data_IF_968888400430
#
_entry.id   IF_968888400430
#
_cell.length_a   1.000
_cell.length_b   1.000
_cell.length_c   1.000
_cell.angle_alpha   90.00
_cell.angle_beta   90.00
_cell.angle_gamma   90.00
#
_symmetry.space_group_name_H-M   'P 1'
#
loop_
_entity.id
_entity.type
_entity.pdbx_description
1 polymer ?
#
# COMPACT_ATOMS: atom_id res chain seq x y z
N UNK A 1 -0.64 26.90 0.23
CA UNK A 1 -1.87 27.12 -0.33
C UNK A 1 -2.37 25.97 0.11
N UNK A 2 -4.26 26.17 0.23
CA UNK A 2 -4.71 24.94 0.91
C UNK A 2 -4.97 23.90 -0.45
N UNK A 3 -4.50 22.58 0.25
CA UNK A 3 -4.31 21.32 -0.60
C UNK A 3 -5.86 21.13 -1.18
N UNK A 4 -5.29 20.82 -2.32
CA UNK A 4 -6.53 20.52 -3.51
C UNK A 4 -6.08 19.30 -4.16
N UNK A 5 -7.42 18.55 -3.57
CA UNK A 5 -7.61 17.16 -5.33
C UNK A 5 -7.36 17.40 -6.75
N UNK A 6 -6.81 16.69 -7.77
CA UNK A 6 -7.01 16.57 -8.79
C UNK A 6 -8.42 16.39 -8.88
N UNK A 7 -9.13 16.81 -9.72
CA UNK A 7 -10.54 16.13 -10.47
C UNK A 7 -10.42 15.43 -11.24
N UNK A 8 -11.47 14.05 -11.19
CA UNK A 8 -11.36 12.59 -11.57
C UNK A 8 -12.45 13.92 -13.39
N UNK A 9 -11.62 13.57 -14.66
CA UNK A 9 -12.18 14.02 -15.68
C UNK A 9 -12.41 12.25 -16.29
N UNK A 10 -14.16 12.60 -16.24
CA UNK A 10 -14.96 11.00 -16.46
C UNK A 10 -14.53 11.36 -18.30
N UNK A 11 -14.79 10.02 -18.47
CA UNK A 11 -14.95 9.91 -19.75
C UNK A 11 -16.41 9.90 -20.67
N UNK A 12 -16.03 10.44 -22.17
CA UNK A 12 -17.43 10.94 -22.57
C UNK A 12 -17.87 10.04 -22.89
N UNK A 13 -19.03 9.03 -22.57
CA UNK A 13 -18.95 7.75 -23.00
C UNK A 13 -20.56 7.90 -24.50
N UNK A 14 -20.94 9.32 -24.44
CA UNK A 14 -21.65 10.21 -25.76
C UNK A 14 -21.34 9.87 -26.94
N UNK A 15 -19.82 9.69 -26.34
CA UNK A 15 -19.15 9.86 -28.08
C UNK A 15 -18.56 8.58 -28.69
N UNK A 16 -18.24 8.64 -30.15
CA UNK A 16 -17.47 7.45 -30.35
C UNK A 16 -16.05 7.80 -29.75
N UNK A 17 -14.95 6.59 -29.47
CA UNK A 17 -15.61 5.25 -29.54
C UNK A 17 -16.59 4.89 -29.31
N UNK A 18 -17.01 5.20 -27.77
CA UNK A 18 -17.37 4.57 -26.74
C UNK A 18 -19.30 4.03 -26.98
N UNK A 19 -19.89 4.87 -28.33
CA UNK A 19 -21.04 4.61 -28.06
C UNK A 19 -21.14 3.05 -28.98
N UNK A 20 -20.45 3.18 -30.00
CA UNK A 20 -20.70 2.17 -31.06
C UNK A 20 -19.63 1.07 -30.53
N UNK A 21 -18.82 1.19 -29.69
CA UNK A 21 -17.92 -0.26 -29.00
C UNK A 21 -19.39 -1.07 -28.88
N UNK A 22 -18.81 -2.52 -28.67
CA UNK A 22 -19.54 -3.32 -28.05
C UNK A 22 -19.93 -3.65 -26.72
N UNK A 23 -20.38 -4.44 -25.91
CA UNK A 23 -20.89 -4.57 -25.22
C UNK A 23 -19.66 -5.84 -24.38
N UNK A 24 -19.53 -5.71 -23.48
CA UNK A 24 -17.97 -6.64 -23.29
C UNK A 24 -18.69 -8.43 -23.19
N UNK A 25 -18.02 -9.13 -23.65
CA UNK A 25 -18.04 -10.47 -23.71
C UNK A 25 -17.52 -11.15 -22.24
N UNK A 26 -18.40 -12.66 -22.06
CA UNK A 26 -17.67 -12.84 -20.78
C UNK A 26 -18.03 -14.92 -20.95
N UNK A 27 -17.57 -15.15 -20.39
CA UNK A 27 -16.96 -17.14 -20.04
C UNK A 27 -17.52 -17.43 -18.78
N UNK A 28 -17.75 -18.58 -18.28
CA UNK A 28 -17.79 -19.25 -17.25
C UNK A 28 -16.54 -19.68 -16.85
N UNK A 29 -16.20 -19.61 -15.93
CA UNK A 29 -15.42 -20.54 -14.79
C UNK A 29 -15.38 -22.03 -14.91
N UNK A 30 -15.09 -22.82 -15.39
CA UNK A 30 -15.20 -24.26 -15.55
C UNK A 30 -14.24 -25.28 -14.58
N UNK A 31 -13.26 -24.57 -14.07
CA UNK A 31 -12.04 -24.88 -13.08
C UNK A 31 -11.79 -24.14 -12.11
N UNK A 32 -12.01 -24.68 -10.63
CA UNK A 32 -11.73 -23.62 -9.83
C UNK A 32 -10.40 -23.16 -9.88
N UNK A 33 -10.24 -22.06 -9.72
CA UNK A 33 -8.64 -21.06 -9.62
C UNK A 33 -8.38 -20.60 -11.10
N UNK A 34 -9.32 -20.94 -12.06
CA UNK A 34 -8.91 -21.00 -13.52
C UNK A 34 -9.53 -19.74 -14.14
N UNK A 35 -8.93 -19.26 -14.44
CA UNK A 35 -9.99 -17.98 -15.44
C UNK A 35 -9.56 -18.61 -17.17
N UNK A 36 -10.97 -18.55 -17.94
CA UNK A 36 -11.31 -18.88 -19.64
C UNK A 36 -9.93 -18.24 -20.39
N UNK A 37 -9.71 -18.40 -21.35
CA UNK A 37 -9.03 -18.22 -22.51
C UNK A 37 -9.27 -16.78 -23.10
N UNK A 38 -8.35 -15.94 -22.98
CA UNK A 38 -8.91 -14.56 -23.60
C UNK A 38 -9.18 -13.61 -22.26
N UNK A 39 -9.34 -14.28 -21.09
CA UNK A 39 -9.52 -13.07 -20.03
C UNK A 39 -9.14 -11.88 -19.94
N UNK A 40 -9.95 -10.48 -19.92
CA UNK A 40 -9.03 -9.37 -19.51
C UNK A 40 -8.21 -9.54 -18.19
N UNK A 41 -6.85 -8.51 -18.30
CA UNK A 41 -5.79 -8.60 -17.15
C UNK A 41 -6.03 -7.14 -16.46
N UNK A 42 -6.54 -7.28 -14.81
CA UNK A 42 -6.98 -5.70 -14.54
C UNK A 42 -5.34 -5.21 -14.45
N UNK A 43 -5.63 -3.63 -14.65
CA UNK A 43 -3.87 -2.70 -14.52
C UNK A 43 -4.56 -2.07 -13.19
N UNK A 44 -3.73 -1.05 -12.96
CA UNK A 44 -3.90 0.17 -11.59
C UNK A 44 -5.16 1.43 -11.79
N UNK A 45 -5.04 1.20 -13.49
CA UNK A 45 -6.19 2.35 -13.57
C UNK A 45 -7.84 2.09 -13.30
N UNK A 46 -8.18 3.16 -13.62
CA UNK A 46 -9.48 3.19 -13.54
C UNK A 46 -9.86 2.38 -14.91
N UNK A 47 -10.73 1.60 -14.73
CA UNK A 47 -11.08 0.32 -15.74
C UNK A 47 -13.08 0.13 -16.38
N UNK A 48 -13.26 0.65 -17.35
CA UNK A 48 -15.13 0.69 -17.51
C UNK A 48 -14.60 -0.24 -18.57
N UNK A 49 -16.17 -0.86 -18.07
CA UNK A 49 -17.18 -2.05 -18.67
C UNK A 49 -18.15 -1.62 -19.45
N UNK A 50 -18.40 -2.43 -20.71
CA UNK A 50 -19.40 -2.08 -21.38
C UNK A 50 -20.70 -3.40 -21.41
N UNK A 51 -22.04 -2.88 -20.50
CA UNK A 51 -22.79 -3.77 -19.97
C UNK A 51 -24.14 -3.35 -20.53
N UNK A 52 -24.75 -4.25 -21.18
CA UNK A 52 -25.97 -3.96 -21.98
C UNK A 52 -26.20 -2.54 -22.07
N UNK A 53 -25.29 -1.82 -22.88
CA UNK A 53 -25.27 -0.53 -23.63
C UNK A 53 -24.55 0.23 -22.60
N UNK A 54 -24.26 -0.13 -21.31
CA UNK A 54 -24.01 1.06 -20.41
C UNK A 54 -22.43 0.68 -20.00
N UNK A 55 -21.46 2.25 -19.91
CA UNK A 55 -20.56 1.57 -19.23
C UNK A 55 -20.12 1.96 -17.97
N UNK A 56 -19.45 0.85 -17.18
CA UNK A 56 -19.44 0.86 -15.69
C UNK A 56 -17.90 0.71 -14.94
N UNK A 57 -17.25 1.31 -14.30
CA UNK A 57 -16.84 1.43 -13.44
C UNK A 57 -16.47 0.37 -12.73
N UNK A 58 -15.30 -0.44 -12.44
CA UNK A 58 -14.40 -1.52 -11.79
C UNK A 58 -14.44 -0.62 -10.15
N UNK A 59 -15.31 -0.49 -9.35
CA UNK A 59 -14.73 0.33 -7.99
C UNK A 59 -13.88 -0.02 -7.70
N UNK A 60 -13.59 -1.15 -7.26
CA UNK A 60 -12.30 -1.70 -6.55
C UNK A 60 -11.74 -2.38 -7.96
N UNK A 61 -10.27 -2.36 -7.54
CA UNK A 61 -9.39 -2.69 -8.83
C UNK A 61 -8.22 -3.14 -8.12
N UNK A 62 -7.55 -4.03 -8.64
CA UNK A 62 -6.15 -4.34 -7.65
C UNK A 62 -5.33 -4.97 -9.48
N UNK A 63 -4.20 -4.86 -9.81
CA UNK A 63 -3.51 -5.59 -10.86
C UNK A 63 -3.26 -7.06 -11.00
N UNK A 64 -2.98 -7.75 -12.08
CA UNK A 64 -3.28 -8.83 -12.21
C UNK A 64 -4.26 -9.98 -11.57
N UNK A 65 -5.24 -9.47 -12.13
CA UNK A 65 -6.52 -10.13 -11.77
C UNK A 65 -7.32 -9.86 -12.61
N UNK A 66 -8.62 -10.94 -13.08
CA UNK A 66 -9.64 -10.88 -14.05
C UNK A 66 -10.96 -10.05 -13.27
N UNK A 67 -11.49 -9.55 -13.92
CA UNK A 67 -13.08 -9.20 -13.80
C UNK A 67 -14.10 -10.18 -13.75
N UNK A 68 -15.05 -9.54 -12.49
CA UNK A 68 -16.05 -11.48 -12.98
C UNK A 68 -17.23 -10.61 -12.56
N UNK A 69 -18.04 -11.03 -13.95
CA UNK A 69 -19.58 -9.90 -13.88
C UNK A 69 -21.13 -10.82 -13.20
N UNK A 70 -21.42 -10.02 -12.50
CA UNK A 70 -22.43 -10.81 -11.24
C UNK A 70 -23.59 -10.78 -11.90
N UNK A 71 -24.49 -11.49 -11.45
CA UNK A 71 -26.36 -11.85 -12.31
C UNK A 71 -26.94 -9.97 -11.98
N UNK A 72 -26.31 -9.42 -11.21
CA UNK A 72 -26.83 -7.50 -10.97
C UNK A 72 -26.00 -6.36 -11.55
N UNK A 73 -25.45 -7.13 -12.80
CA UNK A 73 -24.49 -6.25 -13.52
C UNK A 73 -23.47 -5.80 -12.78
N UNK A 74 -23.35 -5.91 -11.38
CA UNK A 74 -21.96 -5.52 -10.48
C UNK A 74 -20.76 -6.60 -10.75
N UNK A 75 -19.21 -5.42 -11.11
CA UNK A 75 -18.01 -5.80 -11.07
C UNK A 75 -17.53 -6.21 -10.29
N UNK A 76 -17.11 -7.37 -10.41
CA UNK A 76 -15.94 -8.55 -8.91
C UNK A 76 -14.76 -8.12 -9.55
N UNK A 77 -13.65 -7.75 -8.81
CA UNK A 77 -11.79 -8.00 -9.44
C UNK A 77 -11.54 -8.99 -8.79
N UNK A 78 -11.44 -10.19 -8.76
CA UNK A 78 -10.83 -11.29 -8.37
C UNK A 78 -9.63 -11.42 -9.17
N UNK A 79 -8.64 -12.06 -7.86
CA UNK A 79 -7.47 -12.77 -7.88
C UNK A 79 -7.74 -14.68 -8.91
N UNK A 80 -6.90 -14.65 -9.48
CA UNK A 80 -6.67 -16.14 -10.30
C UNK A 80 -7.91 -17.51 -9.07
N UNK A 81 -6.58 -17.40 -8.03
CA UNK A 81 -6.67 -18.25 -7.02
C UNK A 81 -8.45 -17.84 -5.98
N UNK A 82 -9.46 -17.03 -6.14
CA UNK A 82 -10.38 -16.80 -5.77
C UNK A 82 -11.25 -16.96 -7.00
N UNK A 83 -11.29 -17.34 -7.93
CA UNK A 83 -12.55 -17.90 -9.04
C UNK A 83 -12.81 -18.87 -8.48
N UNK A 84 -14.13 -19.29 -8.55
CA UNK A 84 -14.61 -20.51 -7.94
C UNK A 84 -15.67 -20.89 -9.86
N UNK A 85 -16.28 -22.32 -10.03
CA UNK A 85 -16.78 -22.86 -10.72
C UNK A 85 -18.35 -21.84 -11.23
N UNK A 86 -18.52 -21.49 -12.49
CA UNK A 86 -19.63 -20.61 -12.81
C UNK A 86 -19.50 -19.18 -12.70
N UNK A 87 -18.68 -18.98 -11.87
CA UNK A 87 -17.99 -17.16 -12.09
C UNK A 87 -18.05 -16.91 -13.32
N UNK A 88 -19.11 -15.91 -14.14
CA UNK A 88 -18.79 -14.78 -15.52
C UNK A 88 -17.42 -13.63 -15.68
N UNK A 89 -16.39 -14.75 -16.28
CA UNK A 89 -15.20 -14.08 -16.24
C UNK A 89 -15.22 -13.17 -17.65
N UNK A 90 -14.93 -11.48 -17.45
CA UNK A 90 -14.79 -10.79 -18.59
C UNK A 90 -13.42 -11.05 -20.02
N UNK A 91 -13.90 -11.45 -21.00
CA UNK A 91 -12.85 -11.87 -22.03
C UNK A 91 -12.65 -10.11 -22.59
N UNK A 92 -11.67 -10.37 -23.32
CA UNK A 92 -11.12 -8.95 -24.05
C UNK A 92 -9.48 -9.03 -23.74
N UNK A 93 -8.72 -8.38 -24.94
CA UNK A 93 -7.60 -7.86 -24.83
C UNK A 93 -7.19 -6.78 -25.43
N UNK A 94 -8.03 -5.78 -25.52
CA UNK A 94 -7.76 -4.30 -25.97
C UNK A 94 -8.64 -3.41 -24.91
N UNK A 95 -7.76 -1.81 -25.03
CA UNK A 95 -8.31 -1.19 -23.92
C UNK A 95 -8.33 0.02 -24.19
N UNK A 96 -8.71 0.04 -25.58
CA UNK A 96 -9.50 1.19 -26.41
C UNK A 96 -11.15 1.02 -26.48
N UNK A 97 -11.53 0.39 -26.05
CA UNK A 97 -13.19 0.29 -26.07
C UNK A 97 -13.80 -0.75 -27.12
N UNK A 98 -12.79 -1.70 -27.67
CA UNK A 98 -12.61 -2.23 -28.85
C UNK A 98 -13.59 -3.44 -28.23
N UNK A 99 -13.31 -4.50 -27.00
CA UNK A 99 -13.84 -5.48 -26.77
C UNK A 99 -14.82 -4.96 -25.71
N UNK A 100 -15.23 -3.95 -25.69
CA UNK A 100 -16.50 -3.17 -24.73
C UNK A 100 -15.56 -2.90 -23.15
N UNK A 101 -14.45 -2.71 -23.62
CA UNK A 101 -13.20 -2.47 -21.88
C UNK A 101 -12.38 -1.21 -22.93
N UNK A 102 -12.60 -0.17 -21.51
CA UNK A 102 -11.60 0.82 -21.55
C UNK A 102 -11.02 1.42 -20.59
N UNK A 103 -9.66 1.38 -20.71
CA UNK A 103 -8.27 1.58 -19.25
C UNK A 103 -8.47 3.37 -19.51
N UNK A 104 -8.68 4.21 -18.68
CA UNK A 104 -8.86 5.54 -18.34
C UNK A 104 -7.42 5.58 -17.65
N UNK A 105 -6.10 6.15 -18.24
CA UNK A 105 -4.58 6.09 -18.20
C UNK A 105 -4.46 8.01 -17.58
N UNK A 106 -5.58 8.72 -18.10
CA UNK A 106 -5.08 10.16 -17.85
C UNK A 106 -5.96 10.70 -16.98
N UNK A 107 -6.94 10.07 -16.44
CA UNK A 107 -7.91 10.04 -15.58
C UNK A 107 -8.08 11.86 -14.70
N UNK A 108 -6.32 11.85 -14.19
CA UNK A 108 -6.27 12.73 -13.14
C UNK A 108 -5.10 14.00 -13.60
N UNK A 109 -4.89 14.01 -14.89
CA UNK A 109 -3.90 14.66 -15.18
C UNK A 109 -4.39 16.36 -15.66
N UNK A 110 -3.90 17.08 -15.49
CA UNK A 110 -4.26 18.53 -16.05
C UNK A 110 -3.70 18.47 -17.03
N UNK A 111 -4.52 18.97 -18.08
CA UNK A 111 -4.22 19.24 -19.41
C UNK A 111 -2.70 20.26 -19.71
N UNK A 112 -1.36 19.68 -19.43
CA UNK A 112 -0.28 20.14 -19.72
C UNK A 112 0.54 19.74 -21.24
N UNK A 113 0.25 20.70 -21.77
CA UNK A 113 0.78 20.19 -23.15
C UNK A 113 2.07 20.77 -22.98
N UNK A 114 3.26 19.46 -22.44
CA UNK A 114 4.75 20.21 -22.78
C UNK A 114 5.57 18.84 -23.52
N UNK A 115 5.07 19.26 -24.74
CA UNK A 115 5.94 18.89 -26.17
C UNK A 115 7.32 19.37 -26.14
N UNK A 116 7.95 19.26 -25.61
CA UNK A 116 9.71 19.48 -25.65
C UNK A 116 10.14 18.59 -26.21
N UNK A 117 10.87 18.78 -27.34
CA UNK A 117 11.60 17.57 -27.85
C UNK A 117 12.76 17.50 -27.91
N UNK A 118 13.46 18.00 -26.93
CA UNK A 118 14.29 17.49 -26.30
C UNK A 118 14.40 18.07 -24.79
N UNK A 119 15.18 17.55 -23.70
CA UNK A 119 14.54 17.31 -22.39
C UNK A 119 15.95 16.54 -21.56
N UNK A 120 16.38 17.33 -20.72
CA UNK A 120 17.42 16.50 -19.54
C UNK A 120 16.30 16.42 -18.35
N UNK A 121 16.90 15.03 -17.89
CA UNK A 121 16.00 14.60 -16.39
C UNK A 121 14.73 14.14 -16.70
N UNK A 122 14.37 13.59 -17.46
CA UNK A 122 12.99 13.44 -18.62
C UNK A 122 12.39 11.97 -16.65
N UNK A 123 13.28 11.87 -16.12
CA UNK A 123 13.06 11.08 -14.79
C UNK A 123 13.60 11.39 -13.59
N UNK A 124 13.52 10.86 -12.11
CA UNK A 124 14.36 11.34 -11.52
C UNK A 124 15.38 10.52 -10.89
N UNK A 125 16.59 11.11 -10.50
CA UNK A 125 17.79 10.77 -9.96
C UNK A 125 18.10 10.86 -8.89
N UNK A 126 19.59 10.27 -8.49
CA UNK A 126 20.02 10.40 -7.23
C UNK A 126 20.44 12.40 -7.02
N UNK A 127 20.21 12.95 -8.10
CA UNK A 127 20.30 14.51 -8.34
C UNK A 127 18.73 15.25 -7.90
N UNK A 128 17.97 14.42 -7.87
CA UNK A 128 16.61 15.30 -7.72
C UNK A 128 16.31 15.50 -6.51
N UNK A 129 15.89 16.93 -6.16
CA UNK A 129 15.69 17.67 -5.00
C UNK A 129 14.51 17.43 -4.64
N UNK A 130 14.03 16.80 -3.24
CA UNK A 130 13.07 16.19 -2.88
C UNK A 130 11.97 17.75 -1.76
N UNK A 131 12.65 18.59 -1.74
CA UNK A 131 12.15 19.85 -0.94
C UNK A 131 10.54 19.84 -1.12
N UNK A 132 10.14 20.28 -2.28
CA UNK A 132 9.15 20.08 -3.05
C UNK A 132 7.75 18.89 -2.32
N UNK A 133 8.59 17.88 -2.81
CA UNK A 133 7.74 16.58 -2.24
C UNK A 133 7.57 16.11 -1.00
N UNK A 134 8.40 16.91 0.25
CA UNK A 134 8.39 17.01 1.39
C UNK A 134 7.05 17.77 1.32
N UNK A 135 7.16 19.31 1.46
CA UNK A 135 6.21 20.00 1.23
C UNK A 135 4.29 19.51 0.70
N UNK A 136 4.63 18.93 -0.65
CA UNK A 136 3.52 18.86 -0.72
C UNK A 136 2.79 17.43 -0.08
N UNK A 137 3.98 16.60 0.66
CA UNK A 137 3.56 15.28 1.15
C UNK A 137 2.64 15.37 2.41
N UNK A 138 3.29 17.22 3.27
CA UNK A 138 3.03 17.35 4.76
C UNK A 138 1.35 18.06 4.49
N UNK A 139 1.31 18.87 3.12
CA UNK A 139 0.17 19.52 3.32
C UNK A 139 -0.89 18.29 2.68
N UNK A 140 -0.61 17.06 1.91
CA UNK A 140 -1.49 15.72 1.43
C UNK A 140 -1.52 15.01 2.99
N UNK A 141 -0.58 14.98 3.84
CA UNK A 141 -1.32 14.19 5.05
C UNK A 141 -1.97 14.59 6.08
N UNK A 142 -2.30 16.48 6.36
CA UNK A 142 -2.75 17.24 6.88
C UNK A 142 -4.26 17.03 5.92
N UNK A 143 -4.19 16.78 5.01
CA UNK A 143 -5.93 16.40 4.55
C UNK A 143 -6.18 14.94 4.48
N UNK A 144 -5.55 14.36 4.57
CA UNK A 144 -5.80 12.65 4.37
C UNK A 144 -5.70 12.25 6.17
N UNK A 145 -5.03 13.10 6.74
CA UNK A 145 -5.68 13.44 8.07
C UNK A 145 -7.23 13.36 8.79
N UNK A 146 -7.79 13.72 8.29
CA UNK A 146 -9.32 14.18 8.35
C UNK A 146 -10.27 13.89 7.34
N UNK A 147 -9.84 13.48 6.57
CA UNK A 147 -10.48 13.02 4.59
C UNK A 147 -10.43 11.83 4.21
N UNK A 148 -9.12 11.45 4.73
CA UNK A 148 -8.32 10.04 3.73
C UNK A 148 -8.60 9.14 4.71
N UNK A 149 -7.15 7.31 4.46
CA UNK A 149 -7.25 6.97 4.51
C UNK A 149 -5.69 6.62 4.40
N UNK A 150 -4.45 7.01 5.69
CA UNK A 150 -3.54 6.86 5.64
C UNK A 150 -2.80 5.43 5.93
N UNK A 151 -2.27 4.61 4.84
CA UNK A 151 -1.35 3.15 5.24
C UNK A 151 0.14 3.16 5.39
N UNK A 152 0.69 3.04 6.40
CA UNK A 152 2.10 2.68 6.11
C UNK A 152 2.58 1.23 6.20
N UNK A 153 3.66 1.25 5.14
CA UNK A 153 4.31 0.20 5.18
C UNK A 153 5.64 0.28 5.72
N UNK A 154 6.18 -0.69 6.39
CA UNK A 154 7.48 -0.48 7.26
C UNK A 154 8.55 -1.72 6.95
N UNK A 155 9.56 -1.20 7.17
CA UNK A 155 10.10 -2.09 7.41
C UNK A 155 10.99 -2.43 8.62
N UNK A 156 12.12 -2.96 9.23
CA UNK A 156 12.46 -3.22 10.59
C UNK A 156 13.71 -2.17 11.06
N UNK A 157 14.32 -1.70 9.61
CA UNK A 157 15.17 -0.46 10.34
C UNK A 157 14.47 1.05 10.04
N UNK A 158 13.11 1.27 10.46
CA UNK A 158 12.66 2.32 10.87
C UNK A 158 12.67 2.21 12.75
N UNK A 159 12.44 1.01 13.00
CA UNK A 159 12.87 0.96 14.81
C UNK A 159 14.23 0.35 15.11
N UNK A 160 15.24 0.69 14.17
CA UNK A 160 16.41 0.59 14.87
C UNK A 160 17.18 1.57 15.37
N UNK A 161 16.44 2.78 15.36
CA UNK A 161 16.84 4.03 15.87
C UNK A 161 15.64 4.40 16.51
N UNK A 162 16.69 5.28 17.57
CA UNK A 162 15.54 5.38 18.89
C UNK A 162 14.58 6.85 18.19
N UNK A 163 15.06 7.98 17.78
CA UNK A 163 14.20 8.77 17.07
C UNK A 163 13.28 8.77 16.07
N UNK A 164 13.66 7.88 15.20
CA UNK A 164 12.63 7.54 14.39
C UNK A 164 11.75 6.52 15.05
N UNK A 165 11.91 5.79 15.79
CA UNK A 165 11.29 5.11 16.66
C UNK A 165 9.99 5.87 17.25
N UNK A 166 10.41 6.72 18.11
CA UNK A 166 9.55 7.75 18.58
C UNK A 166 8.91 8.76 17.68
N UNK A 167 9.30 9.11 16.76
CA UNK A 167 8.30 9.94 15.83
C UNK A 167 7.60 8.88 15.17
N UNK A 168 8.02 7.84 14.81
CA UNK A 168 6.63 6.65 14.14
C UNK A 168 5.36 6.91 14.85
N UNK A 169 5.64 6.35 16.49
CA UNK A 169 4.84 6.29 17.60
C UNK A 169 3.83 7.24 18.07
N UNK A 170 4.98 9.05 17.62
CA UNK A 170 4.17 9.98 17.94
C UNK A 170 3.32 10.31 16.74
N UNK A 171 3.50 10.00 15.40
CA UNK A 171 2.61 10.35 14.39
C UNK A 171 1.28 9.30 14.09
N UNK A 172 1.25 8.14 14.78
CA UNK A 172 0.05 7.34 15.02
C UNK A 172 -0.74 7.69 15.96
N UNK A 173 0.29 8.13 17.22
CA UNK A 173 -0.93 8.62 18.04
C UNK A 173 -1.48 10.17 18.30
N UNK A 174 -0.88 10.78 17.04
CA UNK A 174 -1.48 11.96 16.50
C UNK A 174 -2.84 11.79 15.21
N UNK A 175 -2.47 10.29 14.94
CA UNK A 175 -3.73 10.34 13.77
C UNK A 175 -3.51 10.28 12.47
N UNK A 176 -2.33 10.40 12.30
CA UNK A 176 -1.37 10.21 10.52
C UNK A 176 -1.69 8.85 10.17
N UNK A 177 -1.99 7.71 10.77
CA UNK A 177 -1.91 6.13 10.07
C UNK A 177 -3.28 5.41 10.62
N UNK A 178 -3.62 5.03 9.46
CA UNK A 178 -5.26 4.56 9.66
C UNK A 178 -4.75 3.09 9.62
N UNK A 179 -3.96 2.64 8.78
CA UNK A 179 -3.43 1.23 9.13
C UNK A 179 -1.77 0.83 8.84
N UNK A 180 -1.60 -0.25 9.91
CA UNK A 180 0.30 -0.19 9.63
C UNK A 180 0.16 -1.82 8.87
N UNK A 181 1.21 -1.60 7.77
CA UNK A 181 1.47 -3.42 7.76
C UNK A 181 3.26 -3.56 7.79
N UNK A 182 3.42 -4.69 8.48
CA UNK A 182 4.79 -4.92 8.28
C UNK A 182 5.01 -6.62 8.46
N UNK A 183 6.47 -7.05 9.04
CA UNK A 183 6.57 -8.45 8.83
C UNK A 183 6.83 -8.51 10.59
N UNK A 184 7.10 -9.77 11.07
CA UNK A 184 7.49 -10.22 12.62
C UNK A 184 8.77 -9.19 12.83
N UNK A 185 9.66 -9.20 11.74
CA UNK A 185 10.74 -8.13 12.38
C UNK A 185 10.79 -6.88 12.79
N UNK A 186 9.66 -6.24 12.63
CA UNK A 186 9.37 -4.70 12.76
C UNK A 186 8.81 -4.99 13.79
N UNK A 187 7.70 -5.70 14.44
CA UNK A 187 6.89 -5.80 15.64
C UNK A 187 8.12 -6.42 16.47
N UNK A 188 8.95 -7.24 16.97
CA UNK A 188 9.68 -7.76 17.46
C UNK A 188 10.84 -6.76 18.20
N UNK A 189 11.55 -6.25 16.76
CA UNK A 189 12.40 -5.18 17.36
C UNK A 189 12.01 -4.27 18.13
N UNK A 190 10.93 -3.50 17.35
CA UNK A 190 10.11 -2.22 18.46
C UNK A 190 9.92 -2.58 19.86
N UNK A 191 9.26 -3.97 19.93
CA UNK A 191 9.44 -4.24 21.64
C UNK A 191 10.42 -4.81 22.33
N UNK A 192 11.59 -5.44 21.64
CA UNK A 192 12.83 -5.17 21.93
C UNK A 192 13.90 -3.60 22.61
N UNK A 193 13.56 -3.18 21.42
CA UNK A 193 13.47 -1.39 21.75
C UNK A 193 13.13 -0.62 22.83
N UNK A 194 11.48 -1.44 22.80
CA UNK A 194 10.68 -0.86 24.24
C UNK A 194 11.33 -1.30 25.66
N UNK A 195 11.73 -2.74 25.74
CA UNK A 195 11.96 -3.49 26.92
C UNK A 195 13.38 -3.31 26.95
N UNK A 196 14.49 -3.37 26.35
CA UNK A 196 15.59 -3.70 26.27
C UNK A 196 16.82 -2.61 25.63
N UNK A 197 15.98 -1.62 24.82
CA UNK A 197 16.36 -0.38 24.40
C UNK A 197 17.25 -0.55 23.29
N UNK A 198 17.43 -2.41 22.64
CA UNK A 198 18.22 -3.03 21.57
C UNK A 198 17.21 -2.96 20.63
N UNK A 199 18.00 -3.01 19.20
CA UNK A 199 17.05 -3.84 18.41
C UNK A 199 18.64 -5.43 17.68
N UNK A 200 18.44 -6.24 17.76
CA UNK A 200 18.94 -7.11 17.18
C UNK A 200 20.74 -7.32 18.58
N UNK A 201 20.05 -6.67 19.62
CA UNK A 201 21.21 -6.67 20.29
C UNK A 201 22.42 -5.67 20.70
N UNK A 202 21.85 -4.73 19.72
CA UNK A 202 22.67 -3.46 19.47
C UNK A 202 21.65 -2.36 19.84
N UNK A 203 22.15 -1.17 20.98
CA UNK A 203 21.47 -0.83 21.48
C UNK A 203 21.29 0.60 20.66
N UNK A 204 19.92 0.71 20.23
CA UNK A 204 19.31 1.80 18.94
C UNK A 204 19.33 3.11 19.39
N UNK A 205 20.42 3.76 20.21
CA UNK A 205 20.68 5.56 20.38
C UNK A 205 22.56 5.29 20.36
N UNK A 206 23.09 3.99 21.20
CA UNK A 206 24.49 4.53 20.99
C UNK A 206 24.91 3.55 19.95
N UNK A 207 24.42 2.66 19.57
CA UNK A 207 24.77 1.54 18.55
C UNK A 207 26.04 0.60 18.95
N UNK A 208 26.29 0.76 20.25
CA UNK A 208 26.94 -0.38 21.12
C UNK A 208 26.10 -2.02 21.18
N UNK A 209 27.16 -2.75 20.78
CA UNK A 209 26.50 -4.07 20.60
C UNK A 209 26.59 -4.53 21.77
N UNK A 210 25.47 -5.08 23.06
CA UNK A 210 25.30 -5.44 24.38
C UNK A 210 25.96 -7.19 24.18
N UNK A 211 26.50 -7.63 25.16
CA UNK A 211 26.83 -8.93 25.95
C UNK A 211 25.94 -9.72 25.90
N UNK A 212 25.83 -10.81 24.81
CA UNK A 212 24.49 -11.78 24.88
C UNK A 212 23.16 -11.32 24.22
N UNK A 213 23.35 -10.16 23.43
CA UNK A 213 22.28 -9.19 22.90
C UNK A 213 21.32 -10.15 21.78
N UNK A 214 22.06 -11.07 20.86
CA UNK A 214 21.42 -12.29 20.05
C UNK A 214 20.20 -12.92 20.38
N UNK A 215 20.35 -12.90 21.60
CA UNK A 215 19.23 -13.47 22.73
C UNK A 215 18.07 -12.37 23.00
N UNK A 216 18.35 -11.21 22.98
CA UNK A 216 17.00 -9.76 23.17
C UNK A 216 16.01 -10.29 22.27
N UNK A 217 15.46 -10.39 20.91
CA UNK A 217 14.80 -10.71 20.05
C UNK A 217 14.23 -12.14 20.48
N UNK A 218 14.83 -13.09 20.92
CA UNK A 218 14.57 -13.77 21.14
C UNK A 218 13.59 -14.14 21.94
N UNK A 219 14.08 -13.91 23.44
CA UNK A 219 13.31 -13.20 24.67
C UNK A 219 11.78 -12.74 24.60
N UNK A 220 12.14 -11.96 23.56
CA UNK A 220 10.48 -10.57 23.82
C UNK A 220 10.01 -12.12 22.68
N UNK A 221 10.33 -12.60 21.42
CA UNK A 221 9.43 -13.60 21.06
C UNK A 221 8.63 -14.11 21.48
N UNK A 222 9.45 -15.01 22.80
CA UNK A 222 8.86 -16.25 23.50
C UNK A 222 8.05 -15.63 24.53
N UNK A 223 8.71 -14.01 24.98
CA UNK A 223 7.86 -13.74 25.83
C UNK A 223 6.33 -13.26 25.39
N UNK A 224 6.16 -12.80 24.39
CA UNK A 224 4.90 -12.42 23.67
C UNK A 224 4.04 -13.73 23.53
N UNK A 225 4.95 -14.82 22.82
CA UNK A 225 4.28 -15.75 22.74
C UNK A 225 3.55 -16.80 23.80
N UNK A 226 4.25 -16.52 25.22
CA UNK A 226 4.10 -17.16 26.73
C UNK A 226 2.38 -16.33 27.15
N UNK A 227 2.70 -15.24 26.50
CA UNK A 227 1.22 -13.90 27.13
C UNK A 227 0.12 -14.12 25.75
N UNK A 228 0.57 -15.39 24.80
CA UNK A 228 -0.39 -15.92 24.02
C UNK A 228 -0.82 -14.39 22.96
N UNK A 229 -0.46 -13.02 23.30
CA UNK A 229 -0.95 -11.65 22.32
C UNK A 229 -0.25 -10.71 22.73
N UNK A 230 -0.10 -9.64 21.65
CA UNK A 230 0.57 -8.45 21.62
C UNK A 230 0.27 -7.34 22.85
N UNK A 231 -1.53 -7.67 23.49
CA UNK A 231 -2.08 -6.46 23.69
C UNK A 231 -1.37 -7.20 25.39
N UNK A 232 -1.76 -8.65 25.55
CA UNK A 232 -1.58 -9.16 27.00
C UNK A 232 0.44 -8.83 27.39
N UNK A 233 1.09 -9.05 26.88
CA UNK A 233 2.18 -8.70 26.33
C UNK A 233 2.91 -7.42 26.80
N UNK A 234 1.88 -6.62 26.46
CA UNK A 234 2.42 -4.98 26.53
C UNK A 234 2.18 -4.26 27.83
N UNK A 235 1.10 -5.05 28.20
CA UNK A 235 0.31 -4.61 29.07
C UNK A 235 0.99 -5.30 30.54
N UNK A 236 1.79 -7.00 30.43
CA UNK A 236 2.18 -7.84 31.66
C UNK A 236 3.88 -7.03 31.67
N UNK A 237 4.48 -6.74 30.90
CA UNK A 237 5.74 -5.75 30.65
C UNK A 237 5.41 -4.57 30.99
N UNK A 238 4.53 -4.16 31.19
CA UNK A 238 4.59 -2.55 31.41
C UNK A 238 4.82 -1.26 30.34
N UNK A 239 4.87 -1.67 29.01
CA UNK A 239 5.33 -1.27 27.76
C UNK A 239 4.57 0.02 27.67
N UNK A 240 5.17 1.76 27.15
CA UNK A 240 4.37 2.43 27.47
C UNK A 240 4.19 3.36 26.49
N UNK A 241 5.41 2.72 25.41
CA UNK A 241 6.34 3.41 24.41
C UNK A 241 6.52 2.92 23.25
N UNK A 242 6.61 3.09 21.96
CA UNK A 242 6.94 2.13 20.65
C UNK A 242 5.47 2.24 19.84
N UNK A 243 5.82 1.76 18.05
CA UNK A 243 4.76 1.63 17.43
C UNK A 243 4.07 0.70 17.57
N UNK A 244 4.47 -0.54 18.15
CA UNK A 244 3.38 -1.25 18.24
C UNK A 244 1.89 -0.73 20.05
N UNK A 245 2.44 -0.43 20.25
CA UNK A 245 2.35 -0.14 21.89
C UNK A 245 0.94 0.99 21.24
N UNK A 246 1.90 1.65 20.80
CA UNK A 246 0.95 3.26 19.99
C UNK A 246 -0.57 2.82 19.09
N UNK A 247 0.18 1.79 18.15
CA UNK A 247 -0.77 1.03 17.47
C UNK A 247 -2.14 0.55 18.62
N UNK A 248 -1.54 -0.36 19.21
CA UNK A 248 -2.93 -1.07 20.46
C UNK A 248 -3.62 0.11 21.30
N UNK A 249 -3.35 1.42 21.32
CA UNK A 249 -3.33 2.34 22.36
C UNK A 249 -4.39 2.75 21.76
N UNK A 250 -4.36 3.36 20.33
CA UNK A 250 -4.96 4.05 19.24
C UNK A 250 -5.80 2.93 18.32
N UNK A 251 -6.22 1.86 18.43
CA UNK A 251 -6.41 0.74 17.58
C UNK A 251 -6.56 1.53 16.62
N UNK A 252 -5.20 1.39 16.24
CA UNK A 252 -5.10 1.19 15.04
C UNK A 252 -4.22 -0.33 14.39
N UNK A 253 -4.81 -0.71 12.96
CA UNK A 253 -5.06 -2.19 13.11
C UNK A 253 -3.64 -2.34 12.28
N UNK A 254 -3.46 -3.21 12.77
CA UNK A 254 -1.29 -3.74 11.80
C UNK A 254 -1.87 -5.11 11.52
N UNK A 255 -1.13 -5.69 10.37
CA UNK A 255 -1.21 -6.97 9.72
C UNK A 255 0.72 -7.17 9.49
N UNK A 256 0.67 -8.03 10.37
CA UNK A 256 1.85 -8.78 10.23
C UNK A 256 2.05 -9.94 9.46
N UNK A 257 3.07 -9.29 7.93
CA UNK A 257 2.65 -10.66 7.20
C UNK A 257 3.88 -11.62 7.75
N UNK A 258 3.53 -12.88 7.59
CA UNK A 258 4.77 -14.01 8.28
C UNK A 258 5.85 -14.09 6.81
N UNK A 259 7.13 -14.12 6.81
CA UNK A 259 8.38 -14.71 6.14
C UNK A 259 8.65 -15.98 6.41
N UNK A 260 9.86 -16.43 5.47
CA UNK A 260 10.42 -17.60 5.29
C UNK A 260 11.78 -17.18 6.47
N UNK A 261 11.81 -16.06 7.12
CA UNK A 261 12.86 -15.77 7.75
C UNK A 261 12.70 -15.60 9.00
N UNK A 262 11.26 -16.05 9.51
CA UNK A 262 10.36 -15.48 11.13
C UNK A 262 11.52 -16.15 12.03
N UNK A 263 11.86 -15.38 12.85
CA UNK A 263 11.95 -16.13 14.40
C UNK A 263 11.03 -16.09 15.11
N UNK A 264 10.75 -17.34 15.49
CA UNK A 264 9.13 -17.63 16.67
C UNK A 264 8.31 -18.37 16.12
N UNK A 265 7.39 -17.31 15.16
CA UNK A 265 6.93 -16.13 14.76
C UNK A 265 5.98 -15.14 16.63
N UNK A 266 5.73 -14.21 16.17
CA UNK A 266 5.25 -13.50 17.31
C UNK A 266 3.63 -13.84 16.96
N UNK A 267 2.87 -13.79 18.00
CA UNK A 267 1.47 -15.03 17.84
C UNK A 267 0.47 -13.87 17.09
N UNK A 268 0.31 -12.76 16.76
CA UNK A 268 -0.47 -12.35 15.27
C UNK A 268 0.18 -12.39 14.48
N UNK A 269 1.49 -12.57 13.92
CA UNK A 269 1.77 -12.59 12.45
C UNK A 269 1.17 -14.04 11.61
N UNK A 270 0.93 -13.70 10.33
CA UNK A 270 -0.08 -14.20 9.89
C UNK A 270 1.18 -15.72 8.76
N UNK A 271 0.96 -16.48 9.13
CA UNK A 271 2.20 -17.78 8.65
C UNK A 271 1.50 -18.06 7.47
N UNK A 272 0.29 -17.84 7.36
CA UNK A 272 -0.39 -18.30 5.31
C UNK A 272 -0.10 -16.68 5.25
N UNK A 273 0.76 -16.74 3.90
CA UNK A 273 0.92 -15.83 3.21
C UNK A 273 -0.61 -14.99 2.68
N UNK A 274 -1.57 -16.17 2.07
CA UNK A 274 -2.61 -15.76 1.22
C UNK A 274 -3.62 -14.64 2.62
N UNK A 275 -3.75 -15.52 3.93
CA UNK A 275 -4.23 -14.70 4.87
C UNK A 275 -3.94 -13.78 5.22
N UNK A 276 -2.44 -13.25 4.96
CA UNK A 276 -2.08 -11.86 5.03
C UNK A 276 -1.69 -11.10 4.17
N UNK A 277 -2.22 -11.53 2.98
CA UNK A 277 -2.58 -11.02 1.63
C UNK A 277 -4.09 -10.24 1.60
N UNK A 278 -4.83 -11.39 1.71
CA UNK A 278 -6.17 -10.96 1.99
C UNK A 278 -6.77 -9.93 2.91
N UNK A 279 -5.99 -10.23 4.50
CA UNK A 279 -6.16 -9.12 5.75
C UNK A 279 -5.39 -7.79 5.32
N UNK A 280 -4.83 -7.75 4.46
CA UNK A 280 -3.52 -6.38 3.82
C UNK A 280 -4.75 -5.67 2.79
N UNK A 281 -5.31 -6.30 1.87
CA UNK A 281 -6.10 -5.82 0.77
C UNK A 281 -7.36 -5.60 1.26
N UNK A 282 -7.99 -5.98 2.64
CA UNK A 282 -8.82 -5.08 3.01
C UNK A 282 -8.70 -3.53 3.71
N UNK A 283 -7.61 -3.56 3.85
CA UNK A 283 -7.04 -2.16 4.11
C UNK A 283 -6.85 -1.33 2.59
N UNK A 284 -5.99 -1.50 1.75
CA UNK A 284 -5.53 -1.49 0.29
C UNK A 284 -6.93 -0.82 -0.21
N UNK A 285 -8.07 -1.30 -0.67
CA UNK A 285 -9.12 -0.69 -0.84
C UNK A 285 -9.60 0.20 -0.31
N UNK A 286 -9.33 0.75 0.61
CA UNK A 286 -9.73 1.59 1.97
C UNK A 286 -8.57 2.67 1.47
N UNK A 287 -7.21 2.55 0.82
CA UNK A 287 -6.34 3.66 1.48
C UNK A 287 -6.52 4.58 -0.03
N UNK A 288 -6.32 5.92 0.92
CA UNK A 288 -6.23 7.19 -0.27
C UNK A 288 -4.54 7.39 -0.40
N UNK A 289 -3.99 7.08 0.70
CA UNK A 289 -2.36 7.76 0.62
C UNK A 289 -2.07 5.94 1.02
N UNK A 290 -0.66 5.47 0.43
CA UNK A 290 0.46 4.73 1.10
C UNK A 290 1.60 5.21 0.99
N UNK A 291 2.42 5.10 1.96
CA UNK A 291 3.93 5.04 2.51
C UNK A 291 4.44 3.92 3.04
N UNK A 292 5.41 3.57 2.00
CA UNK A 292 6.28 2.44 2.59
C UNK A 292 7.79 2.91 2.02
N UNK A 293 8.05 2.04 3.28
CA UNK A 293 10.02 2.55 3.56
C UNK A 293 10.67 1.72 4.04
N UNK A 294 11.81 1.47 3.62
CA UNK A 294 12.71 0.17 3.57
C UNK A 294 12.29 -1.25 3.50
N UNK A 295 11.51 -1.41 2.88
CA UNK A 295 10.73 -3.49 2.70
C UNK A 295 10.35 -3.30 1.90
N UNK A 296 11.35 -3.60 0.52
CA UNK A 296 10.96 -3.70 -0.85
C UNK A 296 9.20 -5.29 -1.15
N UNK A 297 9.69 -6.29 -0.12
CA UNK A 297 8.41 -7.41 -0.18
C UNK A 297 7.33 -6.72 -0.22
N UNK A 298 7.33 -5.96 1.26
CA UNK A 298 5.97 -5.69 1.38
C UNK A 298 5.33 -4.54 0.39
N UNK A 299 6.33 -3.53 0.25
CA UNK A 299 6.10 -2.30 -0.54
C UNK A 299 5.62 -2.81 -1.69
N UNK A 300 6.02 -4.07 -2.51
CA UNK A 300 6.01 -4.74 -4.35
C UNK A 300 4.47 -5.01 -4.00
N UNK A 301 4.53 -5.89 -2.74
CA UNK A 301 2.80 -6.58 -2.04
C UNK A 301 1.88 -5.62 -2.42
N UNK A 302 2.37 -4.53 -1.10
CA UNK A 302 0.59 -3.52 -1.29
C UNK A 302 0.45 -2.83 -2.25
N UNK A 303 1.96 -2.60 -3.26
CA UNK A 303 1.48 -1.72 -4.61
C UNK A 303 0.46 -2.51 -5.40
N UNK A 304 0.96 -3.45 -5.50
CA UNK A 304 0.13 -4.60 -6.30
C UNK A 304 -1.56 -4.81 -5.87
N UNK A 305 -1.53 -4.91 -4.74
CA UNK A 305 -3.32 -4.69 -3.96
C UNK A 305 -3.59 -3.48 -4.04
N UNK A 306 -2.56 -2.02 -4.48
CA UNK A 306 -3.38 -0.54 -4.37
C UNK A 306 -3.60 -0.10 -5.42
N UNK A 307 -5.06 0.27 -5.95
CA UNK A 307 -5.35 1.04 -7.56
C UNK A 307 -4.80 2.59 -7.32
N UNK A 308 -4.69 3.17 -8.18
CA UNK A 308 -4.74 4.74 -8.17
C UNK A 308 -5.53 5.33 -8.46
N UNK A 309 -6.86 4.67 -8.17
CA UNK A 309 -7.91 5.46 -7.80
C UNK A 309 -8.74 4.99 -6.87
N UNK A 310 -9.62 5.82 -5.73
CA UNK A 310 -10.72 5.32 -5.13
C UNK A 310 -11.62 5.92 -5.81
N UNK A 311 -13.02 4.92 -5.58
CA UNK A 311 -14.60 5.36 -5.32
C UNK A 311 -15.10 5.91 -4.39
N UNK A 312 -15.34 7.23 -4.39
CA UNK A 312 -15.82 7.91 -2.37
C UNK A 312 -17.41 8.19 -2.92
N UNK A 313 -18.59 7.40 -3.12
CA UNK A 313 -19.74 7.89 -3.60
C UNK A 313 -20.01 8.26 -5.19
N UNK A 314 -20.01 8.90 -5.42
CA UNK A 314 -20.59 9.76 -6.96
C UNK A 314 -18.88 10.29 -7.20
N UNK A 315 -17.94 10.27 -6.25
CA UNK A 315 -16.83 10.68 -6.82
C UNK A 315 -15.75 9.71 -6.86
N UNK A 316 -14.55 10.00 -8.00
CA UNK A 316 -13.51 9.63 -8.20
C UNK A 316 -12.18 10.18 -7.58
N UNK A 317 -11.43 9.90 -6.91
CA UNK A 317 -10.15 10.31 -6.37
C UNK A 317 -9.15 10.01 -6.69
N UNK A 318 -7.55 10.53 -6.50
CA UNK A 318 -6.39 9.53 -6.92
C UNK A 318 -6.29 9.23 -5.49
N UNK A 319 -5.40 8.31 -5.57
CA UNK A 319 -4.44 6.99 -4.33
C UNK A 319 -2.91 7.42 -4.48
N UNK A 320 -2.36 7.72 -3.67
CA UNK A 320 -1.14 8.80 -3.59
C UNK A 320 -0.22 7.45 -3.30
N UNK A 321 0.88 7.25 -3.69
CA UNK A 321 1.69 5.87 -3.21
C UNK A 321 3.20 6.82 -3.31
N UNK A 322 3.67 6.84 -1.89
CA UNK A 322 5.15 7.09 -1.72
C UNK A 322 6.01 5.79 -1.54
N UNK A 323 6.98 5.51 -1.62
CA UNK A 323 8.02 4.87 -1.65
C UNK A 323 9.65 5.01 -1.03
N UNK A 324 9.93 5.06 -0.16
CA UNK A 324 11.36 5.73 0.62
C UNK A 324 12.16 4.90 1.20
N UNK A 325 13.27 4.97 0.68
CA UNK A 325 14.00 3.69 0.55
C UNK A 325 15.91 4.34 0.36
N UNK A 326 16.95 3.82 0.99
CA UNK A 326 18.50 4.49 0.81
C UNK A 326 18.86 3.88 -0.39
N UNK A 327 18.09 2.92 -0.91
CA UNK A 327 18.46 2.06 -2.32
C UNK A 327 17.82 3.00 -3.45
N UNK A 328 18.55 2.75 -4.38
CA UNK A 328 17.90 3.79 -5.71
C UNK A 328 17.16 2.36 -6.32
N UNK A 329 18.15 0.93 -5.99
CA UNK A 329 16.89 -0.20 -6.45
C UNK A 329 15.54 -0.74 -5.93
N UNK A 330 15.86 0.06 -4.41
CA UNK A 330 14.39 -0.69 -3.90
C UNK A 330 13.57 0.11 -4.31
N UNK A 331 13.22 1.57 -4.46
CA UNK A 331 12.70 2.36 -4.99
C UNK A 331 12.02 2.59 -6.18
N UNK A 332 13.04 1.91 -7.43
CA UNK A 332 12.71 1.57 -8.85
C UNK A 332 11.88 0.73 -8.80
N UNK A 333 11.55 -0.53 -8.36
CA UNK A 333 11.26 -1.78 -8.41
C UNK A 333 9.51 -1.84 -8.22
N UNK A 334 9.16 -0.43 -7.67
CA UNK A 334 7.80 -0.80 -7.11
C UNK A 334 7.28 0.14 -8.80
N UNK A 335 7.59 1.20 -9.47
CA UNK A 335 8.09 2.14 -10.62
C UNK A 335 7.83 1.15 -12.15
N UNK A 336 8.43 -0.23 -12.07
CA UNK A 336 8.63 -0.61 -13.10
C UNK A 336 7.70 -1.63 -13.13
N UNK A 337 6.46 -1.70 -12.18
CA UNK A 337 5.66 -2.58 -11.93
C UNK A 337 4.16 -1.74 -12.56
N UNK A 338 4.31 -0.85 -13.40
CA UNK A 338 3.19 -0.66 -13.89
C UNK A 338 2.95 0.84 -13.32
N UNK A 339 3.38 1.28 -12.14
CA UNK A 339 3.21 2.24 -11.26
C UNK A 339 3.52 3.74 -11.61
N UNK A 340 3.29 4.20 -12.79
CA UNK A 340 3.96 5.82 -13.38
C UNK A 340 3.65 6.61 -12.50
N UNK A 341 3.02 6.46 -11.16
CA UNK A 341 2.80 7.56 -10.57
C UNK A 341 3.01 7.32 -9.26
N UNK A 342 3.55 6.79 -8.59
CA UNK A 342 4.32 6.63 -7.37
C UNK A 342 5.55 8.04 -7.34
N UNK A 343 5.38 8.03 -6.49
CA UNK A 343 6.17 9.38 -5.75
C UNK A 343 7.50 8.52 -5.07
N UNK A 344 8.48 8.07 -5.97
CA UNK A 344 10.04 7.87 -4.92
C UNK A 344 10.80 8.92 -3.87
N UNK A 345 11.96 8.56 -3.14
CA UNK A 345 12.28 9.51 -2.09
C UNK A 345 13.28 8.98 -2.15
N UNK A 346 14.14 9.04 -2.64
CA UNK A 346 15.69 8.01 -1.63
C UNK A 346 16.29 9.26 -1.12
N UNK A 347 16.46 8.07 0.27
CA UNK A 347 16.81 8.66 1.82
C UNK A 347 16.91 7.92 3.14
N UNK A 348 17.57 8.47 3.37
CA UNK A 348 17.43 7.31 5.16
C UNK A 348 15.68 7.59 5.78
N UNK A 349 15.55 6.42 5.76
CA UNK A 349 13.64 6.39 5.95
C UNK A 349 14.05 6.90 7.74
N UNK A 350 14.95 6.48 8.53
CA UNK A 350 15.09 7.28 10.16
C UNK A 350 15.01 9.22 9.88
N UNK A 351 15.76 9.52 9.19
CA UNK A 351 15.79 11.02 8.99
C UNK A 351 14.19 11.74 8.38
N UNK A 352 13.70 10.81 7.25
CA UNK A 352 12.33 11.04 6.61
C UNK A 352 11.76 10.80 7.77
N UNK A 353 11.29 9.51 8.29
CA UNK A 353 10.21 9.67 9.52
C UNK A 353 10.61 11.00 10.24
N UNK A 354 11.73 11.55 10.99
CA UNK A 354 11.81 12.57 12.04
C UNK A 354 11.69 13.75 11.47
N UNK A 355 11.63 14.06 10.23
CA UNK A 355 11.24 14.75 9.34
C UNK A 355 10.07 15.23 9.32
N UNK A 356 9.35 13.87 8.72
CA UNK A 356 7.66 14.34 8.65
C UNK A 356 7.15 14.69 10.11
N UNK A 357 7.71 13.94 11.14
CA UNK A 357 7.09 14.03 12.63
C UNK A 357 7.16 15.45 12.95
N UNK A 358 9.01 16.23 12.72
CA UNK A 358 8.71 17.92 12.80
C UNK A 358 8.19 18.42 12.24
N UNK A 359 7.31 18.36 11.22
CA UNK A 359 6.77 19.12 10.19
C UNK A 359 5.18 18.81 10.13
N UNK A 360 4.26 17.82 11.11
CA UNK A 360 3.18 17.31 11.05
C UNK A 360 2.78 17.55 12.76
N UNK A 361 3.20 17.33 13.71
CA UNK A 361 3.14 17.54 15.25
C UNK A 361 3.71 19.14 15.63
#
# INVERSE_FOLDING_TARGET
MSFKLPKYQSPDFEKEPFVSAPNVTFEKVTLEGVAPFNYHATSIYPEYFKINGKWILASESRMDCVVVLNDDETLEVKEFRNLHIGDNVILGRTECSEDGIYIHVNCFKANIDNNQTFSFRSGRTRESSYSKDYDSLYELLRHEREHGYILWVLGPAVVFDHDSKNAMASLIDAGFIHALFAGNALATHDLEGSILKTALGQDIYTQFSIPNGHYNHIDIINGARRAGSLEKFVHEKGITDGVIHSCIKNKVPFVLAGSIRDDGPLPPVFSDVYKAQDAMRQHCKKATTVICMATQLHTIATGNMTPMYKVEGDTVRPVYIYTVDISEFGVNKLRDRGSLEVTSIVTNVQDFVVNIANNLL
#
